data_IF_099780284455
#
_entry.id   IF_099780284455
#
_cell.length_a   1.000
_cell.length_b   1.000
_cell.length_c   1.000
_cell.angle_alpha   90.00
_cell.angle_beta   90.00
_cell.angle_gamma   90.00
#
_symmetry.space_group_name_H-M   'P 1'
#
loop_
_entity.id
_entity.type
_entity.pdbx_description
1 polymer ?
#
# COMPACT_ATOMS: atom_id res chain seq x y z
N UNK A 1 -21.66 13.34 18.99
CA UNK A 1 -20.88 12.41 17.58
C UNK A 1 -19.57 12.49 17.34
N UNK A 2 -18.68 11.71 17.63
CA UNK A 2 -17.21 11.22 16.87
C UNK A 2 -17.07 11.90 15.97
N UNK A 3 -16.01 12.94 15.04
CA UNK A 3 -15.82 13.11 14.44
C UNK A 3 -14.89 12.50 13.69
N UNK A 4 -15.84 11.45 12.33
CA UNK A 4 -15.02 11.06 11.58
C UNK A 4 -13.85 11.02 10.95
N UNK A 5 -12.79 10.96 11.74
CA UNK A 5 -11.45 10.77 10.88
C UNK A 5 -11.67 10.74 9.68
N UNK A 6 -10.70 12.38 8.92
CA UNK A 6 -10.27 12.65 7.85
C UNK A 6 -9.83 11.39 6.71
N UNK A 7 -9.79 10.44 7.04
CA UNK A 7 -9.40 9.29 6.48
C UNK A 7 -9.83 7.59 6.26
N UNK A 8 -9.75 7.43 4.89
CA UNK A 8 -10.28 5.65 5.41
C UNK A 8 -9.28 4.54 6.10
N UNK A 9 -8.43 5.12 6.77
CA UNK A 9 -7.96 4.42 7.53
C UNK A 9 -8.60 3.71 8.93
N UNK A 10 -8.87 2.87 9.39
CA UNK A 10 -9.47 2.45 10.63
C UNK A 10 -8.13 1.70 11.59
N UNK A 11 -7.74 2.88 12.45
CA UNK A 11 -6.72 2.34 14.04
C UNK A 11 -5.55 3.03 13.34
N UNK A 12 -4.12 2.37 14.34
CA UNK A 12 -3.10 2.68 14.29
C UNK A 12 -2.50 1.62 13.50
N UNK A 13 -1.34 1.70 13.26
CA UNK A 13 -0.54 0.55 12.44
C UNK A 13 0.50 0.40 13.21
N UNK A 14 0.93 -1.25 13.72
CA UNK A 14 2.23 -1.85 14.25
C UNK A 14 2.97 -1.52 13.45
N UNK A 15 4.26 -0.99 14.54
CA UNK A 15 5.69 -0.86 13.32
C UNK A 15 6.20 -2.73 12.83
N UNK A 16 6.11 -2.26 11.56
CA UNK A 16 6.66 -3.29 10.78
C UNK A 16 8.45 -3.13 10.05
N UNK A 17 9.09 -3.71 9.54
CA UNK A 17 10.12 -3.73 8.64
C UNK A 17 9.92 -2.60 7.66
N UNK A 18 10.23 -1.70 7.49
CA UNK A 18 10.33 -0.77 6.02
C UNK A 18 11.06 -1.60 4.88
N UNK A 19 9.84 -1.78 4.03
CA UNK A 19 10.88 -2.72 2.65
C UNK A 19 10.96 -1.70 1.28
N UNK A 20 10.01 -0.38 1.50
CA UNK A 20 10.23 -0.15 -0.14
C UNK A 20 10.85 1.48 0.42
N UNK A 21 11.76 1.89 -0.36
CA UNK A 21 12.11 3.42 -0.66
C UNK A 21 11.71 4.15 -1.64
N UNK A 22 11.75 5.49 -1.56
CA UNK A 22 11.10 6.27 -2.68
C UNK A 22 12.37 5.65 -3.72
N UNK A 23 11.28 5.77 -5.02
CA UNK A 23 12.31 4.96 -6.24
C UNK A 23 12.23 3.88 -6.22
N UNK A 24 11.24 2.96 -5.08
CA UNK A 24 10.88 1.09 -5.75
C UNK A 24 9.90 1.64 -6.91
N UNK A 25 10.08 0.22 -7.84
CA UNK A 25 9.04 0.07 -8.78
C UNK A 25 8.35 -1.33 -7.99
N UNK A 26 7.13 -1.11 -8.06
CA UNK A 26 6.01 -2.15 -7.24
C UNK A 26 4.97 -2.92 -8.20
N UNK A 27 4.53 -4.31 -8.11
CA UNK A 27 3.59 -4.31 -8.88
C UNK A 27 2.69 -4.17 -8.52
N UNK A 28 1.32 -3.35 -9.29
CA UNK A 28 -0.25 -3.02 -9.18
C UNK A 28 -0.69 -4.17 -9.10
N UNK A 29 -1.77 -4.53 -7.97
CA UNK A 29 -2.46 -5.74 -7.90
C UNK A 29 -3.73 -5.42 -7.89
N UNK A 30 -4.32 -4.33 -8.49
CA UNK A 30 -6.00 -4.03 -8.91
C UNK A 30 -6.22 -4.24 -10.24
N UNK A 31 -7.37 -4.25 -10.57
CA UNK A 31 -8.06 -3.68 -12.01
C UNK A 31 -8.36 -2.59 -12.86
N UNK A 32 -7.71 -1.56 -12.10
CA UNK A 32 -7.33 -0.45 -12.28
C UNK A 32 -6.75 -0.27 -14.33
N UNK A 33 -5.90 -1.60 -14.08
CA UNK A 33 -5.33 -1.23 -15.79
C UNK A 33 -3.69 -0.74 -15.32
N UNK A 34 -3.11 -0.46 -14.24
CA UNK A 34 -1.80 -0.03 -13.92
C UNK A 34 -1.24 -1.48 -13.62
N UNK A 35 0.15 -1.75 -14.51
CA UNK A 35 0.94 -2.82 -13.72
C UNK A 35 2.03 -2.89 -13.09
N UNK A 36 2.69 -1.09 -12.89
CA UNK A 36 3.58 -0.85 -12.24
C UNK A 36 3.12 0.35 -11.17
N UNK A 37 3.30 0.21 -10.24
CA UNK A 37 3.28 1.50 -9.22
C UNK A 37 5.10 2.24 -9.27
N UNK A 38 5.40 3.35 -9.39
CA UNK A 38 6.29 4.09 -8.39
C UNK A 38 6.18 5.08 -7.67
N UNK A 39 6.90 4.57 -6.82
CA UNK A 39 7.13 5.10 -4.92
C UNK A 39 7.60 6.50 -5.12
N UNK A 40 6.67 7.31 -5.33
CA UNK A 40 7.46 9.07 -5.04
C UNK A 40 7.81 9.55 -3.98
N UNK A 41 6.70 9.43 -2.80
CA UNK A 41 6.55 9.68 -1.69
C UNK A 41 5.74 9.12 -0.16
N UNK A 42 5.83 8.76 0.66
CA UNK A 42 5.35 7.62 1.90
C UNK A 42 4.31 9.06 2.68
N UNK A 43 3.48 8.16 2.88
CA UNK A 43 2.16 9.22 4.11
C UNK A 43 3.18 9.13 5.33
N UNK A 44 2.98 10.40 6.15
CA UNK A 44 2.89 10.11 7.68
C UNK A 44 4.78 9.87 8.24
N UNK A 45 5.28 10.35 7.31
CA UNK A 45 7.17 9.90 7.47
C UNK A 45 7.39 11.84 7.99
N UNK A 46 8.06 12.16 8.63
CA UNK A 46 8.67 13.07 9.35
C UNK A 46 10.13 12.88 8.99
N UNK A 47 10.65 14.17 7.74
CA UNK A 47 11.85 14.02 6.96
C UNK A 47 13.36 13.61 8.14
N UNK A 48 14.07 13.14 7.76
CA UNK A 48 15.62 12.84 8.20
C UNK A 48 16.80 13.20 7.71
N UNK A 49 17.41 14.40 7.88
CA UNK A 49 19.02 13.93 6.51
C UNK A 49 19.07 12.82 6.14
N UNK A 50 19.86 12.37 4.92
CA UNK A 50 20.42 11.50 4.57
C UNK A 50 19.81 10.22 4.48
N UNK A 51 18.03 10.36 4.84
CA UNK A 51 17.37 9.10 5.17
C UNK A 51 16.10 8.99 3.86
N UNK A 52 16.05 7.93 3.19
CA UNK A 52 15.18 7.92 2.10
C UNK A 52 13.88 7.95 3.07
N UNK A 53 12.49 8.27 2.75
CA UNK A 53 11.42 7.92 3.35
C UNK A 53 10.92 6.81 2.28
N UNK A 54 10.88 5.71 3.64
CA UNK A 54 10.11 4.05 3.01
C UNK A 54 9.04 3.57 4.01
N UNK A 55 8.04 2.93 2.92
CA UNK A 55 7.05 2.37 3.03
C UNK A 55 7.39 0.88 3.81
N UNK A 56 6.27 0.45 4.34
CA UNK A 56 5.90 -0.96 4.78
C UNK A 56 4.19 -1.01 4.36
N UNK A 57 3.73 -2.77 4.39
CA UNK A 57 2.73 -3.31 4.11
C UNK A 57 1.50 -2.34 4.79
N UNK A 58 0.72 -1.83 4.46
CA UNK A 58 -0.43 -0.94 5.52
C UNK A 58 -0.21 0.54 5.03
N UNK A 59 1.16 0.99 4.25
CA UNK A 59 1.26 2.90 4.36
C UNK A 59 0.39 2.88 2.74
N UNK A 60 0.08 3.78 3.22
CA UNK A 60 0.02 4.27 1.64
C UNK A 60 0.64 5.43 1.12
N UNK A 61 0.93 5.42 0.26
CA UNK A 61 2.72 6.11 -0.61
C UNK A 61 1.75 6.93 -2.13
N UNK A 62 2.51 7.98 -2.27
CA UNK A 62 2.11 8.51 -3.67
C UNK A 62 2.86 7.68 -4.94
N UNK A 63 1.74 7.41 -5.68
CA UNK A 63 2.51 6.41 -6.68
C UNK A 63 2.59 7.47 -8.18
N UNK A 64 3.29 7.07 -9.05
CA UNK A 64 2.84 7.14 -10.58
C UNK A 64 2.88 6.24 -11.37
N UNK A 65 2.22 5.35 -12.61
CA UNK A 65 2.21 4.41 -12.86
C UNK A 65 3.15 4.64 -14.18
N UNK A 66 4.19 3.54 -14.08
CA UNK A 66 5.47 3.13 -14.92
C UNK A 66 4.53 2.61 -16.42
N UNK A 67 4.08 1.62 -16.12
CA UNK A 67 3.58 0.92 -17.40
C UNK A 67 1.84 0.64 -16.69
N UNK A 68 1.25 0.78 -17.63
CA UNK A 68 -0.18 0.51 -17.48
C UNK A 68 -1.16 1.46 -18.75
N UNK A 69 -2.45 1.07 -18.37
CA UNK A 69 -3.47 2.05 -19.70
C UNK A 69 -2.75 3.63 -19.80
N UNK A 70 -2.22 3.88 -21.51
CA UNK A 70 -1.99 5.33 -21.51
C UNK A 70 -2.80 6.48 -20.60
N UNK A 71 -3.99 6.46 -19.91
CA UNK A 71 -4.84 7.48 -19.30
C UNK A 71 -4.05 7.57 -17.84
N UNK A 72 -3.84 6.27 -17.34
CA UNK A 72 -3.26 6.50 -16.29
C UNK A 72 -1.81 6.91 -15.57
N UNK A 73 -1.02 6.39 -17.07
CA UNK A 73 0.82 7.28 -17.21
C UNK A 73 0.70 8.66 -16.39
N UNK A 74 2.20 8.94 -16.29
CA UNK A 74 2.29 10.27 -15.71
C UNK A 74 1.34 10.89 -14.92
N UNK A 75 0.35 11.01 -14.06
CA UNK A 75 -0.23 10.94 -13.35
C UNK A 75 0.08 10.88 -12.02
N UNK A 76 -0.23 11.60 -10.48
CA UNK A 76 0.04 11.46 -9.17
C UNK A 76 -0.95 10.98 -8.62
N UNK A 77 -1.16 9.43 -8.25
CA UNK A 77 -2.04 8.84 -7.66
C UNK A 77 -1.41 8.56 -6.21
N UNK A 78 -2.40 7.94 -5.50
CA UNK A 78 -2.21 7.08 -3.96
C UNK A 78 -2.61 6.04 -4.03
N UNK A 79 -1.37 5.33 -3.41
CA UNK A 79 -1.74 4.30 -3.75
C UNK A 79 -1.76 3.58 -2.16
N UNK A 80 -1.84 1.83 -1.55
CA UNK A 80 -1.46 1.25 -0.73
C UNK A 80 -0.35 0.03 -0.74
N UNK A 81 0.48 -0.17 0.23
CA UNK A 81 1.30 -1.74 -0.02
C UNK A 81 0.28 -2.35 0.60
N UNK A 82 0.11 -3.78 0.31
CA UNK A 82 -0.64 -4.85 0.23
C UNK A 82 0.58 -6.27 0.86
N UNK A 83 1.27 -6.32 0.41
CA UNK A 83 2.41 -6.82 -0.15
C UNK A 83 3.81 -6.64 0.33
N UNK A 84 4.68 -6.97 0.57
CA UNK A 84 5.87 -6.76 0.87
C UNK A 84 6.91 -8.33 0.92
N UNK A 85 8.41 -8.42 -0.05
CA UNK A 85 8.90 -9.42 -0.15
C UNK A 85 9.79 -9.20 1.14
N UNK A 86 10.25 -8.15 1.93
CA UNK A 86 11.46 -8.38 2.96
C UNK A 86 9.96 -8.82 3.89
N UNK A 87 10.81 -9.64 4.73
CA UNK A 87 10.15 -10.26 6.11
C UNK A 87 10.19 -9.25 6.93
N UNK A 88 8.69 -9.55 7.56
CA UNK A 88 8.40 -8.71 8.60
C UNK A 88 7.62 -9.11 10.04
N UNK A 89 7.93 -9.23 11.39
CA UNK A 89 7.59 -9.54 12.40
C UNK A 89 6.30 -9.50 12.84
N UNK A 90 5.54 -10.65 12.67
CA UNK A 90 4.03 -10.25 13.64
C UNK A 90 3.80 -10.31 14.94
N UNK A 91 2.92 -9.75 16.25
CA UNK A 91 2.87 -9.92 17.13
C UNK A 91 3.10 -10.76 17.89
N UNK A 92 2.76 -12.02 17.08
CA UNK A 92 2.56 -13.86 17.41
C UNK A 92 3.84 -14.05 17.46
N UNK A 93 5.07 -13.14 17.43
CA UNK A 93 6.52 -13.84 16.90
C UNK A 93 6.85 -14.36 15.89
N UNK A 94 6.11 -14.37 14.84
CA UNK A 94 5.81 -15.28 13.56
C UNK A 94 6.41 -14.36 12.53
N UNK A 95 7.73 -14.66 11.71
CA UNK A 95 8.09 -13.99 10.30
C UNK A 95 7.27 -14.17 9.10
N UNK A 96 6.30 -13.45 8.36
CA UNK A 96 6.22 -13.11 7.43
C UNK A 96 6.73 -12.88 6.03
N UNK A 97 6.75 -12.96 4.83
CA UNK A 97 6.36 -12.46 3.69
C UNK A 97 6.43 -13.24 2.54
N UNK A 98 5.92 -12.17 1.38
CA UNK A 98 4.98 -12.63 -0.16
C UNK A 98 6.38 -12.66 -1.05
N UNK A 99 5.85 -13.10 -2.06
CA UNK A 99 6.23 -13.75 -3.06
C UNK A 99 6.93 -12.43 -4.11
N UNK A 100 6.20 -11.43 -3.95
CA UNK A 100 6.51 -10.12 -4.24
C UNK A 100 6.13 -8.47 -3.65
N UNK A 101 6.29 -7.40 -3.92
CA UNK A 101 5.88 -6.62 -3.38
C UNK A 101 4.75 -5.57 -4.72
N UNK A 102 3.48 -5.82 -3.63
CA UNK A 102 2.41 -5.53 -4.61
C UNK A 102 1.41 -4.34 -3.87
N UNK A 103 1.17 -3.09 -4.36
CA UNK A 103 0.17 -2.43 -4.07
C UNK A 103 -1.24 -1.93 -4.93
N UNK A 104 -2.15 -1.37 -4.35
CA UNK A 104 -3.28 -0.94 -4.85
C UNK A 104 -3.82 0.84 -4.66
N UNK A 105 -3.87 0.91 -6.07
CA UNK A 105 -4.38 2.81 -6.40
C UNK A 105 -5.54 2.51 -5.18
N UNK A 106 -5.84 3.87 -4.43
CA UNK A 106 -6.59 4.72 -3.83
C UNK A 106 -6.70 5.83 -4.10
N UNK A 107 -7.99 6.17 -3.95
CA UNK A 107 -8.59 7.90 -3.76
C UNK A 107 -7.73 8.42 -2.74
N UNK A 108 -8.29 9.79 -2.21
CA UNK A 108 -7.54 10.44 -1.58
C UNK A 108 -8.04 9.75 0.12
N UNK A 109 -9.45 9.15 0.23
CA UNK A 109 -10.07 9.19 1.61
C UNK A 109 -9.31 7.56 1.66
N UNK A 110 -8.45 7.14 0.57
CA UNK A 110 -8.51 5.11 0.94
C UNK A 110 -9.12 4.28 0.34
N UNK A 111 -10.03 4.73 -0.45
CA UNK A 111 -10.93 3.74 -1.40
C UNK A 111 -10.60 3.59 -2.18
N UNK A 112 -10.18 2.00 -2.69
CA UNK A 112 -9.84 1.71 -4.12
C UNK A 112 -10.58 1.99 -4.87
N UNK A 113 -9.49 2.30 -5.87
CA UNK A 113 -10.32 2.50 -7.48
C UNK A 113 -10.54 1.74 -8.40
N UNK A 114 -9.84 0.55 -8.40
CA UNK A 114 -10.45 -0.87 -8.43
C UNK A 114 -11.60 -1.46 -8.09
N UNK A 115 -12.17 -2.50 -8.52
CA UNK A 115 -13.34 -3.06 -7.58
C UNK A 115 -12.77 -4.44 -7.16
N UNK A 116 -10.85 -5.08 -7.24
CA UNK A 116 -10.58 -6.54 -7.34
C UNK A 116 -9.11 -6.10 -6.97
N UNK A 117 -8.90 -7.14 -6.28
CA UNK A 117 -7.28 -7.42 -5.93
C UNK A 117 -7.30 -8.88 -6.32
N UNK A 118 -5.95 -8.72 -6.92
CA UNK A 118 -5.26 -10.06 -7.46
C UNK A 118 -4.24 -10.46 -6.61
N UNK A 119 -4.57 -11.66 -5.91
CA UNK A 119 -3.86 -12.49 -4.99
C UNK A 119 -4.00 -11.94 -3.49
N UNK A 120 -3.03 -12.77 -2.24
CA UNK A 120 -3.60 -12.37 -1.29
C UNK A 120 -3.24 -11.06 -0.58
N UNK A 121 -3.55 -10.48 0.01
CA UNK A 121 -3.16 -9.11 1.04
C UNK A 121 -3.29 -9.34 2.23
N UNK A 122 -2.14 -8.71 2.97
CA UNK A 122 -1.38 -9.15 4.18
C UNK A 122 -2.56 -8.39 5.36
N UNK A 123 -2.40 -9.13 6.25
CA UNK A 123 -3.39 -8.85 8.04
C UNK A 123 -3.40 -7.61 8.14
N UNK A 124 -1.96 -6.77 7.82
CA UNK A 124 -1.61 -5.57 8.68
C UNK A 124 -2.19 -4.75 7.48
N UNK A 125 -2.59 -5.06 6.68
CA UNK A 125 -2.82 -3.80 5.85
C UNK A 125 -4.42 -4.08 5.39
N UNK A 126 -5.27 -5.28 6.03
CA UNK A 126 -6.72 -5.18 5.81
C UNK A 126 -7.45 -5.10 7.13
N UNK A 127 -7.00 -4.96 8.01
CA UNK A 127 -6.70 -4.62 9.55
C UNK A 127 -7.57 -3.07 9.86
N UNK A 128 -6.02 -1.98 8.86
CA UNK A 128 -6.08 -1.13 8.44
C UNK A 128 -6.93 -0.11 7.42
N UNK A 129 -7.55 -1.11 6.38
CA UNK A 129 -8.07 -0.67 4.84
C UNK A 129 -9.15 -1.50 4.62
N UNK A 130 -10.35 -1.18 5.39
CA UNK A 130 -11.91 -1.40 5.41
C UNK A 130 -12.11 -2.40 3.85
N UNK A 131 -12.25 -1.31 2.80
CA UNK A 131 -12.07 -1.59 1.62
C UNK A 131 -11.27 -2.31 0.68
N UNK A 132 -10.05 -2.32 1.09
CA UNK A 132 -9.23 -3.75 0.35
C UNK A 132 -9.79 -4.73 0.98
N UNK A 133 -9.38 -4.74 2.36
CA UNK A 133 -10.63 -6.50 3.01
C UNK A 133 -11.51 -6.76 2.16
N UNK A 134 -12.28 -5.75 2.17
CA UNK A 134 -13.77 -6.31 1.37
C UNK A 134 -13.25 -6.80 -0.06
N UNK A 135 -12.61 -6.45 -0.85
CA UNK A 135 -12.30 -6.70 -2.35
C UNK A 135 -11.21 -7.60 -2.05
N UNK A 136 -10.42 -8.06 -1.62
CA UNK A 136 -9.30 -9.18 -1.30
C UNK A 136 -9.82 -10.56 -1.28
N UNK A 137 -9.47 -11.73 -2.13
CA UNK A 137 -9.92 -12.83 -2.48
C UNK A 137 -9.46 -13.69 -0.60
N UNK A 138 -8.08 -13.20 -0.45
CA UNK A 138 -7.62 -13.80 0.53
C UNK A 138 -7.27 -12.92 1.92
N UNK A 139 -6.61 -13.45 2.61
CA UNK A 139 -6.03 -12.48 3.56
C UNK A 139 -5.00 -13.69 4.39
N UNK A 140 -3.48 -13.20 4.27
CA UNK A 140 -2.70 -13.63 4.98
C UNK A 140 -2.24 -12.88 6.33
#
# INVERSE_FOLDING_TARGET
MSKRGRGGASGAKFRVSLALPVGAVINCADNTGAKNLFVIAVYGIKGRLNRLPSAAVGDMFVASVKKGKPELRKKVMQAVVIRQRKAFRRKDGSFIYFEDNAGVIVNNKGEMKGSAITGPVAKECADLWPRIASNSGTIA
#
